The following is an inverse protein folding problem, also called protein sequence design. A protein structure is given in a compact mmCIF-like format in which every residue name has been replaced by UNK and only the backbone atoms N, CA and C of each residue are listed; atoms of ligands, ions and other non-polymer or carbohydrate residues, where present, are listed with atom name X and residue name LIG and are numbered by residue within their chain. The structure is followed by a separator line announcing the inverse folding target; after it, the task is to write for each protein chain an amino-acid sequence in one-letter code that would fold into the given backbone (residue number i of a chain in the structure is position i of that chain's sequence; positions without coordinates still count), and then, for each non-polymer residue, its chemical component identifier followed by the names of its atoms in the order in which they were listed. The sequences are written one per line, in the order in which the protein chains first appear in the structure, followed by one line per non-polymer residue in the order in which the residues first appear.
data_IF_571417151913
#
_entry.id   IF_571417151913
#
_cell.length_a   1.000
_cell.length_b   1.000
_cell.length_c   1.000
_cell.angle_alpha   90.00
_cell.angle_beta   90.00
_cell.angle_gamma   90.00
#
_symmetry.space_group_name_H-M   'P 1'
#
loop_
_entity.id
_entity.type
_entity.pdbx_description
1 polymer ?
#
# COMPACT_ATOMS: atom_id res chain seq x y z
N UNK A 1 42.92 9.10 -6.55
CA UNK A 1 42.32 7.21 -6.86
C UNK A 1 40.81 7.38 -7.36
N UNK A 2 40.71 7.25 -8.53
CA UNK A 2 39.37 6.91 -9.07
C UNK A 2 39.01 5.31 -8.30
N UNK A 3 37.77 4.93 -7.69
CA UNK A 3 37.32 3.62 -7.47
C UNK A 3 35.62 3.85 -8.55
N UNK A 4 36.19 2.72 -9.83
CA UNK A 4 34.77 2.65 -10.94
C UNK A 4 34.45 1.23 -10.51
N UNK A 5 33.10 0.27 -10.58
CA UNK A 5 32.70 -0.41 -11.28
C UNK A 5 32.28 -1.29 -10.61
N UNK A 6 31.30 -1.64 -9.95
CA UNK A 6 29.98 -2.40 -10.45
C UNK A 6 30.45 -3.90 -10.83
N UNK A 7 29.34 -4.41 -10.38
CA UNK A 7 28.36 -5.29 -11.48
C UNK A 7 27.93 -6.47 -10.35
N UNK A 8 26.69 -6.71 -10.45
CA UNK A 8 26.06 -8.04 -10.29
C UNK A 8 26.04 -9.25 -11.60
N UNK A 9 26.30 -10.74 -11.35
CA UNK A 9 25.44 -11.14 -12.15
C UNK A 9 24.96 -12.36 -11.11
N UNK A 10 23.54 -12.93 -11.77
CA UNK A 10 22.75 -13.79 -11.97
C UNK A 10 23.58 -14.93 -12.32
N UNK A 11 23.44 -15.98 -12.29
CA UNK A 11 23.31 -17.75 -12.54
C UNK A 11 23.20 -18.69 -11.19
N UNK A 12 22.45 -19.91 -11.67
CA UNK A 12 22.53 -20.85 -12.27
C UNK A 12 21.36 -21.33 -11.87
N UNK A 13 20.08 -21.90 -13.30
CA UNK A 13 19.08 -23.13 -12.69
C UNK A 13 20.30 -24.51 -12.73
N UNK A 14 19.56 -25.54 -11.69
CA UNK A 14 19.64 -26.98 -11.62
C UNK A 14 19.01 -27.89 -11.74
N UNK A 15 18.33 -29.00 -12.27
CA UNK A 15 17.44 -29.88 -12.48
C UNK A 15 17.94 -31.57 -12.53
N UNK A 16 16.77 -31.84 -11.84
CA UNK A 16 16.95 -33.54 -11.84
C UNK A 16 17.86 -33.94 -10.59
N UNK A 17 17.63 -35.48 -10.42
CA UNK A 17 16.68 -36.17 -10.23
C UNK A 17 17.12 -37.40 -9.33
N UNK A 18 15.90 -38.45 -9.38
CA UNK A 18 15.96 -40.11 -8.88
C UNK A 18 15.38 -40.10 -7.71
N UNK A 19 14.06 -40.52 -7.88
CA UNK A 19 13.82 -41.52 -6.62
C UNK A 19 14.42 -43.00 -6.19
N UNK A 20 13.94 -43.66 -5.13
CA UNK A 20 13.87 -45.21 -4.66
C UNK A 20 12.92 -45.76 -4.51
N UNK A 21 11.84 -46.50 -4.89
CA UNK A 21 11.39 -47.71 -4.74
C UNK A 21 12.18 -48.72 -4.30
N UNK A 22 11.78 -49.82 -3.27
CA UNK A 22 10.73 -50.70 -3.28
C UNK A 22 9.90 -50.82 -1.68
N UNK A 23 8.22 -51.24 -2.20
CA UNK A 23 8.01 -52.48 -1.31
C UNK A 23 8.04 -53.35 0.23
N UNK A 24 7.23 -52.61 0.98
CA UNK A 24 6.38 -53.98 1.07
C UNK A 24 5.08 -53.69 2.34
N UNK A 25 3.62 -54.84 2.27
CA UNK A 25 3.10 -54.93 3.31
C UNK A 25 2.27 -53.61 4.38
N UNK A 26 1.23 -53.98 3.68
CA UNK A 26 -0.04 -55.12 4.25
C UNK A 26 -0.68 -54.33 5.95
N UNK A 27 -1.66 -53.91 5.21
CA UNK A 27 -2.68 -54.21 7.21
C UNK A 27 -2.61 -52.81 7.90
N UNK A 28 -3.79 -52.47 7.95
CA UNK A 28 -5.42 -52.56 8.85
C UNK A 28 -5.11 -50.46 9.58
N UNK A 29 -6.41 -50.80 10.00
CA UNK A 29 -7.73 -49.53 10.95
C UNK A 29 -7.24 -48.09 11.12
N UNK A 30 -8.25 -47.59 10.40
CA UNK A 30 -8.96 -46.43 10.50
C UNK A 30 -9.17 -45.94 11.87
N UNK A 31 -8.67 -45.02 12.51
CA UNK A 31 -10.09 -44.03 12.76
C UNK A 31 -9.60 -42.57 12.60
N UNK A 32 -10.79 -41.93 12.41
CA UNK A 32 -11.37 -40.92 12.30
C UNK A 32 -10.09 -39.93 13.15
N UNK A 33 -9.58 -38.53 13.11
CA UNK A 33 -9.21 -37.72 13.40
C UNK A 33 -9.02 -36.18 13.00
N UNK A 34 -9.84 -35.95 12.94
CA UNK A 34 -9.91 -34.24 12.65
C UNK A 34 -8.97 -32.95 13.23
N UNK A 35 -7.75 -32.92 12.43
CA UNK A 35 -6.68 -31.90 13.02
C UNK A 35 -6.94 -31.06 12.06
N UNK A 36 -6.77 -29.63 12.07
CA UNK A 36 -6.56 -28.21 11.34
C UNK A 36 -5.14 -28.32 10.73
N UNK A 37 -6.05 -28.15 9.12
CA UNK A 37 -4.99 -27.72 8.36
C UNK A 37 -4.78 -26.16 9.09
N UNK A 38 -3.70 -26.11 9.50
CA UNK A 38 -2.87 -24.55 9.25
C UNK A 38 -2.45 -24.77 7.71
N UNK A 39 -3.54 -23.80 7.28
CA UNK A 39 -3.53 -23.23 6.34
C UNK A 39 -2.40 -22.10 6.64
N UNK A 40 -1.56 -22.01 6.98
CA UNK A 40 -0.55 -21.25 6.51
C UNK A 40 -0.54 -20.20 5.41
N UNK A 41 -1.60 -20.07 5.44
CA UNK A 41 -1.73 -18.73 4.01
C UNK A 41 -0.40 -17.66 4.40
N UNK A 42 0.48 -17.71 3.45
CA UNK A 42 1.39 -16.73 3.23
C UNK A 42 0.27 -15.58 2.88
N UNK A 43 0.21 -14.66 3.91
CA UNK A 43 -0.16 -13.52 4.20
C UNK A 43 0.62 -12.68 3.42
N UNK A 44 0.86 -11.84 2.40
CA UNK A 44 1.16 -11.10 2.01
C UNK A 44 0.46 -10.20 2.41
N UNK A 45 1.26 -9.24 3.02
CA UNK A 45 0.98 -8.17 4.17
C UNK A 45 -0.07 -7.31 3.74
N UNK A 46 -1.21 -7.49 3.21
CA UNK A 46 -1.92 -6.69 2.64
C UNK A 46 -2.02 -5.24 3.49
N UNK A 47 -1.65 -3.99 3.45
CA UNK A 47 -1.09 -3.15 4.55
C UNK A 47 -2.67 -2.54 4.30
N UNK A 48 -2.62 -2.53 6.35
CA UNK A 48 -4.23 -1.59 6.48
C UNK A 48 -3.94 -0.08 6.33
N UNK A 49 -5.36 -0.27 6.28
CA UNK A 49 -6.01 1.56 6.34
C UNK A 49 -5.40 2.32 7.03
N UNK A 50 -5.06 2.26 8.20
CA UNK A 50 -4.24 2.76 9.32
C UNK A 50 -3.07 3.47 8.62
N UNK A 51 -2.30 2.03 8.26
CA UNK A 51 -1.11 2.03 7.95
C UNK A 51 -1.07 3.50 6.87
N UNK A 52 -2.29 3.01 5.90
CA UNK A 52 -1.78 3.97 3.89
C UNK A 52 -2.14 5.43 5.07
N UNK A 53 -3.09 5.98 5.59
CA UNK A 53 -3.49 6.71 6.49
C UNK A 53 -2.20 7.41 6.82
N UNK A 54 -1.31 6.95 7.82
CA UNK A 54 -0.11 7.23 8.30
C UNK A 54 1.06 7.62 7.28
N UNK A 55 1.25 6.84 6.14
CA UNK A 55 2.25 6.89 5.26
C UNK A 55 1.74 8.89 4.61
N UNK A 56 0.40 8.73 4.46
CA UNK A 56 0.16 9.95 3.94
C UNK A 56 0.30 11.04 4.64
N UNK A 57 -0.46 11.08 5.44
CA UNK A 57 0.47 11.99 6.76
C UNK A 57 1.66 12.54 7.01
N UNK A 58 2.24 11.51 6.61
CA UNK A 58 3.96 11.27 6.71
C UNK A 58 4.28 12.21 5.46
N UNK A 59 3.72 11.95 4.04
CA UNK A 59 4.36 12.64 2.90
C UNK A 59 3.41 14.12 2.95
N UNK A 60 2.38 14.07 3.45
CA UNK A 60 1.93 15.60 4.01
C UNK A 60 2.89 16.41 4.54
N UNK A 61 3.61 16.29 5.76
CA UNK A 61 4.40 16.84 6.73
C UNK A 61 5.94 16.70 5.57
N UNK A 62 6.31 16.04 4.69
CA UNK A 62 7.78 16.28 4.42
C UNK A 62 7.62 16.95 3.16
N UNK A 63 6.32 17.06 2.93
CA UNK A 63 5.88 18.28 1.58
C UNK A 63 5.99 19.68 2.20
N UNK A 64 5.23 19.55 3.42
CA UNK A 64 5.88 20.85 4.13
C UNK A 64 6.86 21.23 4.26
N UNK A 65 7.49 20.04 4.73
CA UNK A 65 8.94 20.62 5.56
C UNK A 65 10.21 20.86 4.02
N UNK A 66 9.79 20.03 2.93
CA UNK A 66 10.90 20.58 2.18
C UNK A 66 10.27 21.89 1.52
N UNK A 67 9.04 22.15 1.05
CA UNK A 67 8.50 23.60 1.08
C UNK A 67 9.20 24.77 2.15
N UNK A 68 9.31 24.26 3.53
CA UNK A 68 10.00 25.33 4.03
C UNK A 68 11.85 25.40 3.99
N UNK A 69 12.38 23.88 4.02
CA UNK A 69 13.71 23.86 3.40
C UNK A 69 13.97 24.66 2.07
N UNK A 70 13.17 24.73 1.43
CA UNK A 70 13.88 25.49 0.17
C UNK A 70 13.57 27.10 0.34
N UNK A 71 12.65 27.12 0.76
CA UNK A 71 11.61 28.48 0.41
C UNK A 71 12.61 29.68 1.31
N UNK A 72 13.49 29.82 1.66
CA UNK A 72 15.03 30.87 2.32
C UNK A 72 16.30 30.33 1.17
N UNK A 73 16.19 29.57 0.70
CA UNK A 73 17.46 29.45 -0.25
C UNK A 73 17.01 30.24 -1.31
N UNK A 74 15.21 29.79 -2.00
CA UNK A 74 14.34 30.70 -3.20
C UNK A 74 14.39 31.75 -3.29
N UNK A 75 14.32 32.50 -1.15
CA UNK A 75 14.10 33.77 -1.21
C UNK A 75 15.54 34.39 -1.11
N UNK A 76 16.55 33.81 -1.44
CA UNK A 76 18.08 34.51 -1.23
C UNK A 76 19.06 34.19 -2.65
N UNK A 77 17.54 33.77 -3.74
CA UNK A 77 17.88 33.71 -5.08
C UNK A 77 18.90 32.70 -5.34
N UNK A 78 19.25 31.91 -4.37
CA UNK A 78 20.74 30.71 -4.31
C UNK A 78 20.17 29.32 -5.10
N UNK A 79 18.77 29.42 -5.65
CA UNK A 79 18.34 27.65 -6.35
C UNK A 79 17.35 28.94 -7.39
N UNK A 80 17.58 27.99 -8.32
CA UNK A 80 17.05 28.47 -9.64
C UNK A 80 15.47 28.08 -9.73
N UNK A 81 14.46 28.64 -10.42
CA UNK A 81 13.03 28.20 -9.68
C UNK A 81 12.68 26.82 -10.78
N UNK A 82 13.47 26.19 -11.69
CA UNK A 82 13.86 25.03 -11.76
C UNK A 82 14.05 23.72 -11.21
N UNK A 83 15.05 24.17 -10.69
CA UNK A 83 15.31 23.39 -9.44
C UNK A 83 14.19 23.31 -8.20
N UNK A 84 13.89 24.53 -7.61
CA UNK A 84 12.86 24.37 -6.67
C UNK A 84 11.54 23.52 -6.73
N UNK A 85 11.13 24.05 -8.18
CA UNK A 85 9.83 22.87 -8.74
C UNK A 85 10.18 21.46 -8.30
N UNK A 86 11.39 21.17 -9.34
CA UNK A 86 11.69 19.70 -9.33
C UNK A 86 11.89 18.96 -8.27
N UNK A 87 12.05 19.72 -6.96
CA UNK A 87 12.38 19.23 -5.82
C UNK A 87 11.05 19.11 -4.68
N UNK A 88 10.07 20.39 -5.17
CA UNK A 88 8.74 20.00 -4.81
C UNK A 88 8.26 18.92 -5.31
N UNK A 89 8.05 18.65 -6.81
CA UNK A 89 7.51 17.65 -7.60
C UNK A 89 7.63 16.44 -7.22
N UNK A 90 8.81 15.76 -6.30
CA UNK A 90 8.54 14.52 -6.21
C UNK A 90 8.40 14.06 -5.00
N UNK A 91 8.21 14.85 -3.92
CA UNK A 91 7.15 15.09 -2.54
C UNK A 91 5.87 15.40 -2.78
N UNK A 92 5.67 15.76 -3.89
CA UNK A 92 4.20 16.20 -4.42
C UNK A 92 4.04 14.59 -5.12
N UNK A 93 4.62 13.80 -5.64
CA UNK A 93 4.14 12.67 -6.45
C UNK A 93 4.75 11.51 -5.10
N UNK A 94 4.60 11.50 -3.92
CA UNK A 94 4.67 10.83 -3.50
C UNK A 94 3.71 10.79 -2.44
N UNK A 95 3.48 11.72 -2.14
CA UNK A 95 2.07 12.81 -1.16
C UNK A 95 1.18 12.15 -2.35
N UNK A 96 0.88 12.27 -3.25
CA UNK A 96 -0.68 11.76 -4.39
C UNK A 96 -0.50 10.42 -4.46
N UNK A 97 0.84 9.75 -4.30
CA UNK A 97 0.61 8.22 -4.28
C UNK A 97 0.44 7.82 -3.30
N UNK A 98 0.61 8.16 -2.29
CA UNK A 98 -0.19 7.77 -0.71
C UNK A 98 -1.39 7.87 -0.88
N UNK A 99 -2.49 8.87 -1.74
CA UNK A 99 -3.44 9.73 -1.29
C UNK A 99 -4.16 8.60 -2.11
N UNK A 100 -4.11 8.09 -3.45
CA UNK A 100 -4.31 7.70 -4.33
C UNK A 100 -4.50 5.97 -3.40
N UNK A 101 -3.48 5.63 -2.87
CA UNK A 101 -3.43 4.22 -2.05
C UNK A 101 -4.52 4.23 -1.13
N UNK A 102 -4.87 4.91 -0.35
CA UNK A 102 -6.04 5.17 0.42
C UNK A 102 -7.37 5.28 -0.49
N UNK A 103 -7.33 5.67 -1.70
CA UNK A 103 -8.61 5.64 -2.26
C UNK A 103 -8.72 4.56 -2.73
N UNK A 104 -8.02 3.45 -3.28
CA UNK A 104 -8.43 2.85 -3.87
C UNK A 104 -8.03 1.47 -3.12
N UNK A 105 -8.41 1.87 -2.04
CA UNK A 105 -7.91 1.34 -0.75
C UNK A 105 -9.55 0.35 -0.88
N UNK A 106 -9.61 -1.01 -0.62
CA UNK A 106 -11.01 -1.38 -0.22
C UNK A 106 -10.91 -2.08 1.05
N UNK A 107 -12.60 -1.15 2.14
CA UNK A 107 -12.36 -1.84 3.35
C UNK A 107 -13.04 -3.20 3.62
N UNK A 108 -12.60 -3.77 4.48
CA UNK A 108 -13.01 -4.89 5.06
C UNK A 108 -14.10 -5.41 5.42
N UNK A 109 -15.02 -4.28 5.65
CA UNK A 109 -15.95 -4.16 6.43
C UNK A 109 -16.54 -2.34 7.29
N UNK A 110 -17.39 -2.30 7.58
CA UNK A 110 -18.14 -1.23 7.67
C UNK A 110 -17.25 0.22 8.64
N UNK A 111 -16.57 -0.64 9.76
CA UNK A 111 -15.50 0.17 10.18
C UNK A 111 -14.60 0.73 9.74
N UNK A 112 -13.64 0.51 8.51
CA UNK A 112 -12.83 0.30 7.94
C UNK A 112 -13.53 1.76 6.67
N UNK A 113 -14.68 1.32 6.33
CA UNK A 113 -15.49 1.96 5.31
C UNK A 113 -16.12 3.62 5.70
N UNK A 114 -16.33 3.68 7.13
CA UNK A 114 -16.30 4.57 7.90
C UNK A 114 -14.90 5.37 8.25
N UNK A 115 -14.00 4.94 8.39
CA UNK A 115 -12.95 5.33 9.11
C UNK A 115 -12.29 5.73 7.12
N UNK A 116 -12.60 5.30 6.28
CA UNK A 116 -11.95 5.60 4.78
C UNK A 116 -12.56 7.21 4.76
N UNK A 117 -13.81 6.98 4.56
CA UNK A 117 -14.49 8.16 4.36
C UNK A 117 -14.61 9.29 5.22
N UNK A 118 -14.41 9.33 6.61
CA UNK A 118 -14.28 10.56 7.52
C UNK A 118 -12.69 11.09 7.44
N UNK A 119 -11.83 9.96 6.99
CA UNK A 119 -10.29 10.74 6.77
C UNK A 119 -10.39 11.40 4.97
N UNK A 120 -11.41 11.13 4.43
CA UNK A 120 -11.20 11.84 2.99
C UNK A 120 -12.17 12.83 2.72
N UNK A 121 -12.92 12.77 3.89
CA UNK A 121 -13.72 13.76 4.20
C UNK A 121 -12.96 14.96 4.92
N UNK A 122 -11.85 14.62 5.57
CA UNK A 122 -11.26 16.02 6.65
C UNK A 122 -9.91 16.30 5.74
N UNK A 123 -9.75 15.41 4.84
CA UNK A 123 -8.78 15.72 4.23
C UNK A 123 -8.94 16.77 2.79
N UNK A 124 -10.49 16.43 2.09
CA UNK A 124 -10.69 17.63 1.22
C UNK A 124 -11.36 18.73 1.91
N UNK A 125 -11.89 18.56 3.41
CA UNK A 125 -11.61 19.88 4.12
C UNK A 125 -10.75 20.78 3.99
N UNK A 126 -9.67 20.03 4.82
CA UNK A 126 -8.25 20.73 4.89
C UNK A 126 -7.46 21.29 3.86
N UNK A 127 -7.50 20.36 2.55
CA UNK A 127 -6.84 20.92 1.63
C UNK A 127 -8.12 22.10 0.57
N UNK A 128 -9.14 21.93 0.77
CA UNK A 128 -9.89 22.64 0.19
C UNK A 128 -10.04 21.70 -1.32
N UNK A 129 -9.57 20.58 -1.91
CA UNK A 129 -9.75 19.97 -2.34
C UNK A 129 -11.06 19.08 -3.30
N UNK A 130 -11.05 18.91 -3.74
CA UNK A 130 -12.12 17.66 -4.81
C UNK A 130 -11.82 16.51 -5.10
N UNK A 131 -12.45 15.62 -5.00
CA UNK A 131 -12.34 13.96 -5.70
C UNK A 131 -12.53 14.23 -7.22
N UNK A 132 -12.16 13.78 -8.26
CA UNK A 132 -12.52 13.23 -9.47
C UNK A 132 -13.86 12.77 -9.28
N UNK A 133 -14.49 12.35 -10.31
CA UNK A 133 -15.81 11.44 -10.09
C UNK A 133 -15.29 9.75 -10.39
N UNK A 134 -14.17 9.56 -10.62
CA UNK A 134 -13.84 7.94 -10.13
C UNK A 134 -13.45 7.79 -8.89
N UNK A 135 -12.82 8.51 -8.64
CA UNK A 135 -12.14 8.83 -7.22
C UNK A 135 -13.30 8.59 -6.09
N UNK A 136 -14.09 9.57 -6.39
CA UNK A 136 -15.63 9.75 -5.82
C UNK A 136 -16.36 8.20 -5.61
N UNK A 137 -16.40 7.88 -7.14
CA UNK A 137 -16.72 6.26 -7.12
C UNK A 137 -16.06 5.43 -5.60
N UNK A 138 -14.35 5.37 -6.43
CA UNK A 138 -13.84 4.92 -5.30
C UNK A 138 -14.09 4.63 -3.78
N UNK A 139 -14.59 6.04 -3.22
CA UNK A 139 -14.73 6.20 -1.92
C UNK A 139 -16.01 5.03 -1.44
N UNK A 140 -17.16 5.50 -2.46
CA UNK A 140 -18.28 5.72 -2.12
C UNK A 140 -19.38 4.31 -2.23
N UNK A 141 -18.51 3.22 -3.27
CA UNK A 141 -19.01 1.91 -3.84
C UNK A 141 -18.74 0.99 -2.63
N UNK A 142 -17.57 1.09 -1.48
CA UNK A 142 -17.88 0.14 -0.46
C UNK A 142 -18.85 0.75 0.89
N UNK A 143 -19.72 1.65 0.21
CA UNK A 143 -20.71 2.12 1.33
C UNK A 143 -21.93 1.26 0.50
N UNK A 144 -22.14 0.86 -0.78
CA UNK A 144 -23.49 0.57 -1.52
C UNK A 144 -23.75 -1.05 -1.03
N UNK A 145 -22.92 -1.78 -1.15
CA UNK A 145 -22.97 -3.26 -0.23
C UNK A 145 -23.23 -3.90 0.82
N UNK A 146 -24.00 -2.58 1.59
CA UNK A 146 -25.13 -3.38 2.83
C UNK A 146 -26.17 -3.79 2.56
N UNK A 147 -26.46 -5.37 2.80
CA UNK A 147 -28.09 -5.68 2.43
C UNK A 147 -29.11 -4.97 3.61
N UNK A 148 -29.37 -4.18 2.63
CA UNK A 148 -30.42 -3.62 3.46
C UNK A 148 -31.29 -4.74 4.25
N UNK A 149 -31.19 -4.61 5.39
CA UNK A 149 -32.06 -5.64 6.24
C UNK A 149 -33.35 -5.07 6.42
N UNK A 150 -34.47 -5.32 5.73
CA UNK A 150 -35.82 -5.26 5.18
C UNK A 150 -36.26 -5.90 6.86
N UNK A 151 -36.49 -4.60 8.29
CA UNK A 151 -37.21 -4.76 8.87
C UNK A 151 -38.57 -4.64 8.56
N UNK A 152 -39.19 -5.92 8.27
CA UNK A 152 -40.66 -6.20 7.84
C UNK A 152 -41.26 -5.94 9.91
#
# INVERSE_FOLDING_TARGET
MLLLSSSSSRSSRDTGAISPSPSAALSASAPDRKVGQKEEGGAETAISLCELMKRHIAAQLATADAVRAWDEPRAASKVTNVAYANRLLDVARDEEACRLAIINYRPRGDRESRLKLAYMAAYLIATRGTLQPSQMNAVLEDTRDRPSTSVS
#
